data_IF_951406236947
#
_entry.id   IF_951406236947
#
_cell.length_a   1.000
_cell.length_b   1.000
_cell.length_c   1.000
_cell.angle_alpha   90.00
_cell.angle_beta   90.00
_cell.angle_gamma   90.00
#
_symmetry.space_group_name_H-M   'P 1'
#
loop_
_entity.id
_entity.type
_entity.pdbx_description
1 polymer ?
#
# COMPACT_ATOMS: atom_id res chain seq x y z
N UNK A 1 -17.59 -8.67 -19.75
CA UNK A 1 -17.16 -10.14 -18.88
C UNK A 1 -17.70 -8.52 -17.58
N UNK A 2 -18.75 -8.94 -16.74
CA UNK A 2 -19.08 -8.24 -15.95
C UNK A 2 -17.89 -8.03 -14.67
N UNK A 3 -16.91 -7.16 -13.93
CA UNK A 3 -15.98 -7.48 -12.95
C UNK A 3 -16.66 -8.46 -11.70
N UNK A 4 -15.68 -9.18 -11.34
CA UNK A 4 -16.77 -10.11 -10.27
C UNK A 4 -16.23 -8.86 -9.27
N UNK A 5 -17.53 -8.65 -8.43
CA UNK A 5 -16.91 -8.51 -6.80
C UNK A 5 -16.30 -8.34 -5.99
N UNK A 6 -15.33 -7.15 -5.61
CA UNK A 6 -14.26 -7.68 -4.90
C UNK A 6 -14.18 -8.47 -3.54
N UNK A 7 -16.02 -8.21 -2.93
CA UNK A 7 -16.84 -8.95 -1.96
C UNK A 7 -16.10 -10.74 -1.85
N UNK A 8 -16.48 -11.16 -3.39
CA UNK A 8 -16.12 -12.80 -3.36
C UNK A 8 -15.03 -13.40 -2.97
N UNK A 9 -13.97 -12.67 -3.26
CA UNK A 9 -13.01 -13.00 -2.64
C UNK A 9 -12.58 -13.51 -1.19
N UNK A 10 -13.37 -12.45 -0.17
CA UNK A 10 -13.04 -12.56 1.21
C UNK A 10 -13.85 -13.50 2.18
N UNK A 11 -15.08 -14.16 1.16
CA UNK A 11 -15.91 -15.21 2.05
C UNK A 11 -15.28 -16.64 1.91
N UNK A 12 -14.00 -16.46 1.15
CA UNK A 12 -13.50 -18.08 1.77
C UNK A 12 -11.97 -18.21 1.79
N UNK A 13 -12.09 -16.98 2.99
CA UNK A 13 -10.82 -16.95 3.68
C UNK A 13 -10.85 -17.49 4.78
N UNK A 14 -9.91 -18.13 5.15
CA UNK A 14 -9.84 -18.94 6.81
C UNK A 14 -8.46 -18.00 7.73
N UNK A 15 -8.31 -17.40 8.29
CA UNK A 15 -7.55 -17.13 8.98
C UNK A 15 -7.35 -17.12 10.71
N UNK A 16 -8.19 -17.67 11.12
CA UNK A 16 -8.13 -18.37 12.61
C UNK A 16 -8.83 -19.57 12.49
N UNK A 17 -8.24 -20.25 13.84
CA UNK A 17 -9.05 -21.56 14.42
C UNK A 17 -9.80 -21.67 14.22
N UNK A 18 -10.69 -20.61 14.71
CA UNK A 18 -12.11 -20.83 15.19
C UNK A 18 -12.95 -20.68 13.62
N UNK A 19 -12.71 -19.63 12.82
CA UNK A 19 -13.27 -20.01 11.30
C UNK A 19 -12.90 -21.06 10.90
N UNK A 20 -11.99 -21.81 10.84
CA UNK A 20 -11.63 -23.02 10.28
C UNK A 20 -12.49 -23.72 11.32
N UNK A 21 -12.92 -23.90 12.71
CA UNK A 21 -13.57 -25.16 12.76
C UNK A 21 -15.09 -24.58 12.65
N UNK A 22 -15.68 -23.50 12.58
CA UNK A 22 -17.18 -22.80 11.97
C UNK A 22 -17.08 -23.06 10.76
N UNK A 23 -16.09 -23.27 9.43
CA UNK A 23 -16.64 -23.52 8.07
C UNK A 23 -16.43 -24.98 7.74
N UNK A 24 -15.54 -25.47 8.50
CA UNK A 24 -16.25 -27.22 8.18
C UNK A 24 -16.76 -27.57 9.12
N UNK A 25 -17.59 -27.13 10.03
CA UNK A 25 -18.73 -27.45 10.67
C UNK A 25 -20.12 -27.01 9.95
N UNK A 26 -19.98 -25.71 9.39
CA UNK A 26 -20.93 -25.45 8.36
C UNK A 26 -21.69 -25.87 7.35
N UNK A 27 -20.31 -25.82 6.82
CA UNK A 27 -19.97 -26.51 4.71
C UNK A 27 -19.46 -27.90 4.48
N UNK A 28 -18.80 -28.46 5.78
CA UNK A 28 -18.39 -29.47 5.23
C UNK A 28 -17.37 -29.55 4.29
N UNK A 29 -16.65 -28.61 3.77
CA UNK A 29 -15.77 -28.75 2.81
C UNK A 29 -15.07 -27.13 3.17
N UNK A 30 -13.51 -27.56 2.60
CA UNK A 30 -12.83 -26.27 2.54
C UNK A 30 -12.28 -25.68 0.79
N UNK A 31 -13.39 -26.26 -0.14
CA UNK A 31 -12.77 -26.50 -1.80
C UNK A 31 -13.34 -25.48 -2.07
N UNK A 32 -11.82 -24.90 -2.55
CA UNK A 32 -11.18 -23.11 -3.18
C UNK A 32 -11.25 -22.44 -1.99
N UNK A 33 -11.48 -22.71 -0.60
CA UNK A 33 -11.08 -21.65 0.57
C UNK A 33 -9.32 -21.13 0.78
N UNK A 34 -8.96 -20.35 0.63
CA UNK A 34 -7.54 -19.77 1.51
C UNK A 34 -7.62 -20.13 2.92
N UNK A 35 -6.18 -20.57 3.42
CA UNK A 35 -6.45 -20.83 5.06
C UNK A 35 -4.84 -20.24 5.51
N UNK A 36 -5.09 -19.79 6.19
CA UNK A 36 -3.55 -18.49 6.20
C UNK A 36 -3.02 -18.41 7.38
N UNK A 37 -1.45 -19.00 7.61
CA UNK A 37 -1.19 -18.52 8.83
C UNK A 37 -1.91 -19.72 10.25
N UNK A 38 -3.01 -20.23 9.96
CA UNK A 38 -3.72 -21.37 10.93
C UNK A 38 -2.87 -22.33 11.03
N UNK A 39 -2.52 -22.59 12.70
CA UNK A 39 -1.80 -23.80 13.05
C UNK A 39 -2.73 -24.91 13.24
N UNK A 40 -3.17 -25.82 12.41
CA UNK A 40 -3.76 -27.04 11.54
C UNK A 40 -3.47 -28.19 12.34
N UNK A 41 -2.18 -28.28 13.23
CA UNK A 41 -1.69 -29.63 13.89
C UNK A 41 -3.00 -30.63 14.90
N UNK A 42 -3.54 -29.51 15.80
CA UNK A 42 -4.54 -30.83 16.26
C UNK A 42 -5.76 -30.68 15.29
N UNK A 43 -6.02 -30.40 14.05
CA UNK A 43 -6.77 -30.73 13.41
C UNK A 43 -6.86 -31.91 12.35
N UNK A 44 -6.17 -32.89 12.69
CA UNK A 44 -5.88 -34.04 11.44
C UNK A 44 -7.37 -34.69 11.45
N UNK A 45 -7.89 -35.26 12.43
CA UNK A 45 -9.46 -35.65 11.76
C UNK A 45 -10.27 -34.83 10.96
N UNK A 46 -10.30 -33.26 10.98
CA UNK A 46 -10.66 -32.79 10.47
C UNK A 46 -10.67 -32.43 8.98
N UNK A 47 -9.35 -32.69 8.60
CA UNK A 47 -8.38 -32.66 7.76
C UNK A 47 -8.41 -33.73 6.70
N UNK A 48 -8.98 -35.13 7.79
CA UNK A 48 -8.97 -36.39 7.01
C UNK A 48 -10.10 -36.12 6.16
N UNK A 49 -11.45 -35.33 6.85
CA UNK A 49 -12.92 -35.69 6.69
C UNK A 49 -13.11 -34.75 5.55
N UNK A 50 -12.88 -33.53 5.55
CA UNK A 50 -13.49 -32.56 5.03
C UNK A 50 -12.67 -32.45 3.07
N UNK A 51 -13.54 -31.95 2.55
CA UNK A 51 -13.08 -31.87 0.92
C UNK A 51 -12.75 -30.50 1.03
N UNK A 52 -11.45 -31.03 0.40
CA UNK A 52 -10.13 -29.93 0.13
C UNK A 52 -10.04 -29.52 -0.98
N UNK A 53 -10.93 -29.65 -2.30
CA UNK A 53 -10.29 -29.93 -3.59
C UNK A 53 -10.43 -28.11 -3.77
N UNK A 54 -8.91 -27.81 -4.84
CA UNK A 54 -8.75 -27.08 -4.66
C UNK A 54 -8.17 -25.66 -3.62
N UNK A 55 -8.36 -25.89 -2.37
CA UNK A 55 -7.91 -25.28 -1.52
C UNK A 55 -6.55 -24.63 -1.32
N UNK A 56 -6.11 -23.66 -0.94
CA UNK A 56 -5.02 -23.54 -0.60
C UNK A 56 -4.42 -23.09 1.34
N UNK A 57 -3.68 -23.86 1.51
CA UNK A 57 -3.04 -23.91 3.06
C UNK A 57 -1.61 -22.86 2.74
N UNK A 58 -1.24 -21.83 3.15
CA UNK A 58 -0.31 -20.89 3.04
C UNK A 58 0.50 -20.86 4.30
N UNK A 59 1.30 -21.57 4.91
CA UNK A 59 1.90 -21.37 6.31
C UNK A 59 1.02 -21.97 7.52
N UNK A 60 0.26 -22.83 7.37
CA UNK A 60 -0.64 -24.00 8.02
C UNK A 60 -0.15 -24.84 8.43
N UNK A 61 0.99 -25.04 9.84
CA UNK A 61 1.23 -26.40 10.19
C UNK A 61 -0.02 -27.05 10.62
N UNK A 62 0.56 -28.37 9.92
CA UNK A 62 -0.48 -29.57 9.99
C UNK A 62 0.60 -30.95 10.16
N UNK A 63 -0.20 -32.13 11.14
CA UNK A 63 0.35 -33.24 10.83
C UNK A 63 0.38 -33.83 9.67
N UNK A 64 1.68 -34.50 8.96
CA UNK A 64 2.22 -35.31 7.75
C UNK A 64 1.20 -36.16 7.46
N UNK A 65 -0.11 -36.51 7.95
CA UNK A 65 -1.28 -37.60 7.55
C UNK A 65 -1.98 -36.96 7.05
N UNK A 66 -2.29 -35.64 7.54
CA UNK A 66 -3.36 -34.57 7.19
C UNK A 66 -2.49 -33.91 6.21
N UNK A 67 -1.49 -33.42 5.83
CA UNK A 67 -0.89 -32.90 4.79
C UNK A 67 -0.56 -34.00 3.56
N UNK A 68 -0.34 -35.11 3.62
CA UNK A 68 -0.40 -35.59 2.85
C UNK A 68 -1.96 -36.37 2.03
N UNK A 69 -3.04 -36.52 2.82
CA UNK A 69 -3.95 -36.64 2.34
C UNK A 69 -5.20 -34.90 1.74
N UNK A 70 -4.42 -33.83 1.94
CA UNK A 70 -4.88 -32.64 1.76
C UNK A 70 -4.22 -32.69 0.43
N UNK A 71 -2.73 -32.68 0.10
CA UNK A 71 -2.30 -32.38 -1.49
C UNK A 71 -3.07 -33.75 -1.92
N UNK A 72 -3.20 -34.93 -1.61
CA UNK A 72 -4.01 -36.21 -2.69
C UNK A 72 -5.20 -35.64 -3.00
N UNK A 73 -5.84 -34.71 -3.01
CA UNK A 73 -7.27 -33.91 -3.15
C UNK A 73 -6.74 -33.04 -4.12
N UNK A 74 -5.45 -32.67 -4.59
CA UNK A 74 -5.28 -31.69 -5.39
C UNK A 74 -4.92 -29.86 -4.85
N UNK A 75 -5.41 -30.07 -3.27
CA UNK A 75 -4.91 -29.00 -3.03
C UNK A 75 -3.68 -28.55 -2.75
N UNK A 76 -3.44 -27.11 -2.91
CA UNK A 76 -1.76 -26.35 -2.64
C UNK A 76 -1.35 -26.30 -1.11
N UNK A 77 -0.66 -26.62 -0.99
CA UNK A 77 0.05 -26.73 0.20
C UNK A 77 1.78 -26.25 0.71
N UNK A 78 1.50 -24.83 0.93
CA UNK A 78 2.92 -24.19 1.18
C UNK A 78 3.55 -23.95 2.67
N UNK A 79 4.25 -24.79 3.28
CA UNK A 79 4.60 -24.92 4.62
C UNK A 79 5.28 -23.72 4.82
N UNK A 80 5.04 -23.46 6.45
CA UNK A 80 5.97 -21.85 7.15
C UNK A 80 7.26 -22.52 6.83
N UNK A 81 8.00 -21.19 6.13
CA UNK A 81 9.63 -21.40 5.75
C UNK A 81 9.84 -20.38 6.99
N UNK A 82 10.84 -21.23 7.08
CA UNK A 82 12.21 -20.69 8.72
C UNK A 82 12.89 -19.56 7.89
N UNK A 83 13.58 -18.82 8.89
CA UNK A 83 14.80 -17.83 8.35
C UNK A 83 14.30 -16.72 7.71
N UNK A 84 13.12 -16.78 6.72
CA UNK A 84 12.79 -15.47 6.00
C UNK A 84 13.29 -14.10 6.74
N UNK A 85 13.45 -13.08 6.44
CA UNK A 85 13.39 -11.92 6.80
C UNK A 85 11.70 -11.14 6.69
N UNK A 86 10.75 -11.90 6.10
CA UNK A 86 9.38 -11.56 6.39
C UNK A 86 8.54 -12.70 5.89
N UNK A 87 7.41 -12.37 6.37
CA UNK A 87 6.33 -13.49 6.08
C UNK A 87 5.57 -13.88 4.87
N UNK A 88 5.51 -14.28 4.60
CA UNK A 88 4.76 -14.03 3.00
C UNK A 88 3.54 -14.89 2.67
N UNK A 89 3.08 -15.22 4.09
CA UNK A 89 1.94 -15.87 4.67
C UNK A 89 0.94 -14.23 5.22
N UNK A 90 1.24 -13.92 5.21
CA UNK A 90 0.71 -12.41 6.66
C UNK A 90 -0.68 -11.89 6.05
N UNK A 91 -1.81 -12.19 7.04
CA UNK A 91 -2.50 -11.90 6.69
C UNK A 91 -3.34 -9.98 7.00
N UNK A 92 -2.18 -9.30 7.47
CA UNK A 92 -2.28 -8.23 7.66
C UNK A 92 -1.43 -7.29 7.54
N UNK A 93 -1.15 -5.97 7.15
CA UNK A 93 -0.41 -4.60 6.17
C UNK A 93 0.60 -4.54 7.40
N UNK A 94 1.72 -4.05 7.27
CA UNK A 94 2.94 -3.72 7.95
C UNK A 94 2.44 -2.36 8.76
N UNK A 95 3.23 -1.92 10.02
CA UNK A 95 2.97 -1.12 10.43
C UNK A 95 4.67 -0.51 10.27
N UNK A 96 4.85 0.58 10.63
CA UNK A 96 6.23 1.15 10.84
C UNK A 96 6.89 0.61 11.62
N UNK A 97 6.50 0.40 13.27
CA UNK A 97 6.92 0.17 14.29
C UNK A 97 7.54 -1.74 14.07
N UNK A 98 6.71 -2.43 13.09
CA UNK A 98 7.43 -3.91 12.75
C UNK A 98 8.41 -3.62 11.85
N UNK A 99 8.53 -3.00 10.64
CA UNK A 99 9.40 -2.56 9.12
C UNK A 99 10.70 -1.82 9.62
N UNK A 100 10.37 -1.24 11.02
CA UNK A 100 11.86 -0.09 11.62
C UNK A 100 12.38 -1.11 12.83
N UNK A 101 11.40 -2.14 12.96
CA UNK A 101 11.85 -3.14 14.85
C UNK A 101 13.46 -2.82 14.51
N UNK A 102 13.89 -2.84 15.58
CA UNK A 102 15.92 -3.26 15.90
C UNK A 102 16.47 -1.42 15.19
N UNK A 103 15.47 -0.39 14.99
CA UNK A 103 16.29 1.13 14.69
C UNK A 103 17.20 1.31 15.22
N UNK A 104 17.25 0.75 16.68
CA UNK A 104 18.28 1.91 17.69
C UNK A 104 19.61 0.70 17.17
N UNK A 105 19.84 0.07 16.81
CA UNK A 105 21.10 -0.86 16.63
C UNK A 105 21.37 -0.45 15.11
N UNK A 106 20.58 0.08 14.32
CA UNK A 106 20.93 0.42 13.11
C UNK A 106 19.73 0.29 12.29
N UNK A 107 20.06 0.99 10.85
CA UNK A 107 18.77 0.59 9.57
C UNK A 107 19.08 -0.49 9.05
N UNK A 108 20.34 -1.07 8.63
CA UNK A 108 20.55 -2.39 8.49
C UNK A 108 20.28 -3.61 9.14
N UNK A 109 19.43 -3.44 10.65
CA UNK A 109 19.45 -3.97 11.31
C UNK A 109 17.78 -4.49 11.20
N UNK A 110 17.29 -3.39 10.42
CA UNK A 110 15.42 -3.39 10.58
C UNK A 110 15.00 -4.49 9.39
N UNK A 111 13.81 -4.98 10.03
CA UNK A 111 13.07 -6.12 9.06
C UNK A 111 13.25 -4.99 7.87
N UNK A 112 12.90 -4.35 7.55
CA UNK A 112 12.89 -3.64 6.35
C UNK A 112 13.53 -4.02 4.98
N UNK A 113 15.09 -3.67 5.81
CA UNK A 113 16.69 -3.48 5.41
C UNK A 113 16.80 -4.86 4.78
N UNK A 114 16.66 -5.81 5.73
CA UNK A 114 16.80 -7.02 5.63
C UNK A 114 15.85 -7.60 4.84
N UNK A 115 14.78 -7.41 4.70
CA UNK A 115 13.82 -7.86 3.39
C UNK A 115 14.18 -7.57 1.92
N UNK A 116 14.62 -5.95 1.93
CA UNK A 116 15.44 -5.65 0.38
C UNK A 116 16.87 -6.33 0.63
N UNK A 117 17.78 -6.78 1.38
CA UNK A 117 18.87 -7.49 1.27
C UNK A 117 18.55 -9.04 0.39
N UNK A 118 17.70 -9.14 0.77
CA UNK A 118 17.42 -10.89 0.59
C UNK A 118 16.94 -10.61 -0.49
N UNK A 119 16.15 -9.40 -1.27
CA UNK A 119 15.66 -9.54 -2.22
C UNK A 119 16.17 -9.27 -3.33
N UNK A 120 17.35 -8.56 -3.21
CA UNK A 120 18.89 -8.10 -4.27
C UNK A 120 18.99 -9.72 -4.47
N UNK A 121 19.53 -10.05 -3.29
CA UNK A 121 20.36 -11.32 -3.45
C UNK A 121 19.95 -12.41 -4.36
N UNK A 122 18.54 -13.00 -3.98
CA UNK A 122 17.40 -13.68 -4.56
C UNK A 122 17.02 -13.09 -5.74
N UNK A 123 17.14 -11.76 -6.42
CA UNK A 123 16.71 -11.31 -7.38
C UNK A 123 18.07 -11.84 -8.48
N UNK A 124 19.22 -11.58 -8.33
CA UNK A 124 20.56 -11.69 -8.66
C UNK A 124 20.66 -13.58 -9.23
N UNK A 125 20.04 -14.26 -8.17
CA UNK A 125 20.96 -15.48 -8.15
C UNK A 125 19.60 -16.33 -9.38
N UNK A 126 18.18 -15.72 -9.82
CA UNK A 126 17.16 -16.42 -10.18
C UNK A 126 16.30 -17.36 -9.58
N UNK A 127 16.20 -16.89 -8.29
CA UNK A 127 15.61 -18.39 -7.31
C UNK A 127 14.30 -18.32 -7.70
N UNK A 128 13.76 -19.52 -8.49
CA UNK A 128 12.36 -19.50 -8.62
C UNK A 128 12.22 -20.27 -7.50
N UNK A 129 12.13 -20.82 -6.43
CA UNK A 129 11.66 -20.38 -5.08
C UNK A 129 11.19 -19.17 -4.22
N UNK A 130 12.12 -18.46 -4.50
CA UNK A 130 12.09 -17.18 -3.80
C UNK A 130 11.14 -16.32 -4.61
N UNK A 131 11.12 -16.61 -5.93
CA UNK A 131 10.19 -15.72 -6.54
C UNK A 131 8.55 -15.92 -6.82
N UNK A 132 8.58 -17.45 -6.19
CA UNK A 132 7.29 -18.13 -5.73
C UNK A 132 6.63 -17.69 -4.07
N UNK A 133 7.77 -17.26 -3.26
CA UNK A 133 7.33 -16.52 -1.92
C UNK A 133 7.14 -14.84 -1.90
N UNK A 134 8.00 -14.60 -3.07
CA UNK A 134 7.84 -12.90 -3.34
C UNK A 134 6.49 -12.49 -3.96
N UNK A 135 5.43 -13.74 -5.00
CA UNK A 135 4.53 -13.65 -5.46
C UNK A 135 3.33 -14.00 -4.78
N UNK A 136 3.81 -15.20 -3.25
CA UNK A 136 2.13 -15.33 -2.79
C UNK A 136 2.44 -14.04 -1.48
N UNK A 137 3.96 -13.20 -1.25
CA UNK A 137 3.59 -12.28 -0.02
C UNK A 137 2.58 -11.47 -0.78
N UNK A 138 3.18 -11.01 -2.12
CA UNK A 138 2.24 -9.68 -3.19
C UNK A 138 1.02 -10.10 -3.06
N UNK A 139 0.51 -11.17 -3.21
CA UNK A 139 -0.60 -11.17 -3.09
C UNK A 139 -1.56 -11.66 -1.90
N UNK A 140 -0.84 -12.14 -0.61
CA UNK A 140 -1.70 -11.51 0.69
C UNK A 140 -1.84 -10.30 0.99
N UNK A 141 -0.53 -9.46 0.68
CA UNK A 141 -0.58 -8.15 1.20
C UNK A 141 -1.51 -7.24 0.27
N UNK A 142 -1.84 -7.59 -0.94
CA UNK A 142 -3.15 -7.21 -1.56
C UNK A 142 -4.08 -7.36 -1.15
N UNK A 143 -4.49 -8.94 -0.58
CA UNK A 143 -5.70 -8.87 0.20
C UNK A 143 -6.14 -8.27 0.99
N UNK A 144 -5.06 -8.34 2.49
CA UNK A 144 -4.89 -7.57 3.49
C UNK A 144 -5.09 -6.07 3.24
N UNK A 145 -5.21 -5.51 1.89
CA UNK A 145 -5.13 -3.97 1.82
C UNK A 145 -6.26 -4.26 1.17
N UNK A 146 -6.92 -5.08 0.16
CA UNK A 146 -8.39 -5.18 -0.16
C UNK A 146 -9.59 -5.17 0.95
N UNK A 147 -8.77 -5.67 2.36
CA UNK A 147 -9.88 -5.81 3.18
C UNK A 147 -9.92 -4.92 3.98
N UNK A 148 -8.97 -3.99 4.30
CA UNK A 148 -8.88 -2.82 5.01
C UNK A 148 -9.55 -1.58 4.29
N UNK A 149 -9.52 -1.60 2.83
CA UNK A 149 -10.48 -0.53 2.38
C UNK A 149 -11.97 -0.77 1.65
N UNK A 150 -12.42 -1.73 1.89
CA UNK A 150 -14.00 -2.28 2.20
C UNK A 150 -14.88 -0.76 2.84
N UNK A 151 -15.32 -0.60 2.17
CA UNK A 151 -16.38 0.75 2.05
C UNK A 151 -15.83 1.88 2.53
N UNK A 152 -14.50 2.32 2.33
CA UNK A 152 -13.32 3.47 2.36
C UNK A 152 -13.47 4.18 0.63
N UNK A 153 -13.20 5.39 1.28
CA UNK A 153 -13.02 6.43 0.27
C UNK A 153 -11.54 6.53 -0.10
N UNK A 154 -11.00 6.57 -0.82
CA UNK A 154 -9.37 6.50 -0.56
C UNK A 154 -9.10 7.77 -1.69
N UNK A 155 -8.59 8.45 -1.32
CA UNK A 155 -7.72 9.44 -2.70
C UNK A 155 -6.04 9.01 -2.35
N UNK A 156 -5.78 8.64 -3.79
CA UNK A 156 -4.15 8.81 -3.74
C UNK A 156 -3.63 9.98 -3.89
N UNK A 157 -2.35 10.36 -3.20
CA UNK A 157 -1.44 11.66 -3.51
C UNK A 157 -0.06 10.95 -3.93
N UNK A 158 0.29 11.45 -5.15
CA UNK A 158 1.51 11.07 -5.90
C UNK A 158 2.09 12.59 -6.09
N UNK A 159 3.61 12.07 -5.73
CA UNK A 159 4.65 13.36 -5.86
C UNK A 159 6.01 12.41 -6.03
N UNK A 160 6.85 13.79 -6.29
CA UNK A 160 8.34 13.00 -6.32
C UNK A 160 8.88 13.00 -4.64
N UNK A 161 9.91 12.19 -4.28
CA UNK A 161 10.70 11.55 -3.56
C UNK A 161 11.48 12.33 -3.15
N UNK A 162 11.82 13.36 -3.89
CA UNK A 162 13.16 14.13 -3.56
C UNK A 162 12.80 15.36 -2.93
N UNK A 163 11.80 15.60 -2.67
CA UNK A 163 10.88 16.56 -1.92
C UNK A 163 11.51 16.96 -0.03
N UNK A 164 11.96 17.67 -0.48
CA UNK A 164 13.40 17.46 1.02
C UNK A 164 12.06 18.02 2.13
N UNK A 165 12.12 17.46 3.62
CA UNK A 165 11.46 17.60 4.72
C UNK A 165 11.91 19.55 4.92
N UNK A 166 11.32 20.50 5.68
CA UNK A 166 11.57 21.65 5.31
C UNK A 166 11.48 22.91 4.46
N UNK A 167 10.72 22.07 3.40
CA UNK A 167 10.47 23.30 2.32
C UNK A 167 9.28 23.29 2.43
N UNK A 168 9.01 24.36 1.81
CA UNK A 168 7.42 25.06 1.49
C UNK A 168 6.03 24.01 0.79
N UNK A 169 6.86 23.21 -0.09
CA UNK A 169 6.33 22.13 -0.87
C UNK A 169 5.86 21.01 -0.16
N UNK A 170 6.67 20.92 0.97
CA UNK A 170 6.59 19.71 1.57
C UNK A 170 5.68 19.58 2.76
N UNK A 171 5.61 21.24 3.30
CA UNK A 171 4.82 21.71 4.17
C UNK A 171 3.05 21.76 3.57
N UNK A 172 2.93 22.18 2.49
CA UNK A 172 2.23 21.89 1.16
C UNK A 172 1.08 21.19 1.03
N UNK A 173 2.21 20.12 0.96
CA UNK A 173 1.14 18.84 1.16
C UNK A 173 1.10 18.12 2.24
N UNK A 174 2.20 18.24 3.15
CA UNK A 174 1.19 17.61 4.87
C UNK A 174 -0.08 18.45 4.67
N UNK A 175 -0.11 19.69 5.13
CA UNK A 175 -1.60 20.19 4.86
C UNK A 175 -2.48 19.80 3.68
N UNK A 176 -2.49 19.54 2.93
CA UNK A 176 -3.08 19.09 1.72
C UNK A 176 -3.53 17.29 2.78
N UNK A 177 -2.71 16.50 2.56
CA UNK A 177 -2.67 15.30 2.80
C UNK A 177 -4.28 15.42 4.64
N UNK A 178 -3.48 16.06 5.26
CA UNK A 178 -4.44 16.87 6.34
C UNK A 178 -5.76 17.01 6.34
N UNK A 179 -6.28 18.43 5.15
CA UNK A 179 -7.44 18.25 4.86
C UNK A 179 -8.05 17.17 4.03
N UNK A 180 -7.61 16.14 3.49
CA UNK A 180 -7.88 15.12 2.35
C UNK A 180 -8.55 14.50 3.80
N UNK A 181 -7.65 13.82 4.78
CA UNK A 181 -8.03 13.08 5.80
C UNK A 181 -9.04 13.87 7.07
N UNK A 182 -9.19 15.32 6.94
CA UNK A 182 -10.41 15.98 8.30
C UNK A 182 -11.77 15.50 6.91
N UNK A 183 -11.76 15.83 5.63
CA UNK A 183 -12.77 15.86 4.90
C UNK A 183 -13.59 14.39 5.08
N UNK A 184 -12.80 13.35 6.16
CA UNK A 184 -13.01 12.04 5.63
C UNK A 184 -12.57 10.97 4.30
N UNK A 185 -11.74 11.28 3.79
CA UNK A 185 -11.31 10.60 3.06
C UNK A 185 -9.91 9.20 3.69
N UNK A 186 -9.76 8.06 2.99
CA UNK A 186 -8.63 7.80 3.41
C UNK A 186 -6.99 8.36 2.44
N UNK A 187 -6.17 8.73 3.33
CA UNK A 187 -4.79 9.19 2.53
C UNK A 187 -3.72 7.52 2.11
N UNK A 188 -3.86 7.37 0.54
CA UNK A 188 -3.03 6.47 0.10
C UNK A 188 -2.13 7.42 -0.73
N UNK A 189 -0.61 6.79 -0.55
CA UNK A 189 0.46 7.05 -1.49
C UNK A 189 1.45 5.77 -1.58
N UNK A 190 2.22 6.51 -2.53
CA UNK A 190 3.60 5.57 -2.97
C UNK A 190 4.50 5.03 -1.10
N UNK A 191 3.97 5.35 0.08
CA UNK A 191 4.66 5.06 1.01
C UNK A 191 6.17 5.71 1.29
N UNK A 192 6.81 6.16 0.14
CA UNK A 192 8.38 6.47 0.43
C UNK A 192 8.47 8.02 1.11
N UNK A 193 9.88 8.46 0.60
CA UNK A 193 10.07 10.08 1.72
C UNK A 193 9.25 10.48 0.66
N UNK A 194 9.76 11.99 0.62
CA UNK A 194 9.20 12.94 0.34
C UNK A 194 7.76 13.90 0.42
N UNK A 195 7.11 13.73 -0.95
CA UNK A 195 5.36 14.19 -0.86
C UNK A 195 4.76 13.00 -0.31
N UNK A 196 5.32 11.95 -0.53
CA UNK A 196 4.47 10.79 0.03
C UNK A 196 3.90 11.02 1.65
N UNK A 197 5.35 10.85 1.90
CA UNK A 197 5.54 10.95 3.57
C UNK A 197 4.92 12.75 3.97
N UNK A 198 5.06 13.89 3.34
CA UNK A 198 4.56 14.84 3.95
C UNK A 198 3.03 14.83 3.90
N UNK A 199 2.12 14.17 2.96
CA UNK A 199 1.09 13.70 2.61
C UNK A 199 0.34 12.66 4.02
N UNK A 200 1.32 11.81 3.76
CA UNK A 200 1.21 10.74 5.51
C UNK A 200 0.99 11.44 6.68
N UNK A 201 2.41 12.47 6.76
CA UNK A 201 2.09 12.98 7.89
C UNK A 201 0.56 14.04 7.90
N UNK A 202 0.70 14.79 6.96
CA UNK A 202 -1.31 15.68 7.07
C UNK A 202 -1.99 14.54 7.85
N UNK A 203 -2.00 13.73 7.24
CA UNK A 203 -3.18 12.46 7.37
C UNK A 203 -3.22 12.24 8.80
N UNK A 204 -1.81 11.56 9.33
CA UNK A 204 -1.60 11.49 11.03
C UNK A 204 -1.33 12.85 11.53
N UNK A 205 -1.47 13.85 11.29
CA UNK A 205 -2.00 15.33 11.83
C UNK A 205 -3.39 15.41 12.22
N UNK A 206 -4.22 14.77 11.37
CA UNK A 206 -5.61 15.43 10.82
C UNK A 206 -6.39 15.21 12.76
N UNK A 207 -6.10 14.26 13.69
CA UNK A 207 -7.03 14.92 14.59
C UNK A 207 -6.73 15.54 15.61
N UNK A 208 -5.63 16.03 15.64
CA UNK A 208 -4.33 17.14 16.36
C UNK A 208 -5.13 18.59 15.56
N UNK A 209 -4.42 19.40 16.62
CA UNK A 209 -4.85 21.15 16.39
C UNK A 209 -3.13 21.64 15.48
N UNK A 210 -3.53 23.16 15.10
CA UNK A 210 -2.46 23.61 14.17
C UNK A 210 -0.75 23.33 14.27
N UNK A 211 -0.70 23.58 15.67
CA UNK A 211 0.38 23.66 16.20
C UNK A 211 0.98 22.33 16.38
N UNK A 212 0.38 21.45 16.70
CA UNK A 212 1.07 20.05 16.07
C UNK A 212 1.87 19.88 14.89
N UNK A 213 0.82 20.15 13.84
CA UNK A 213 1.57 19.95 12.80
C UNK A 213 2.68 21.28 12.78
N UNK A 214 3.13 21.92 12.88
CA UNK A 214 3.53 23.29 12.64
C UNK A 214 5.10 22.73 13.45
N UNK A 215 4.89 22.52 14.77
CA UNK A 215 5.82 21.40 15.69
C UNK A 215 6.49 20.43 14.88
N UNK A 216 5.97 19.44 14.34
CA UNK A 216 6.40 18.28 13.41
C UNK A 216 7.12 18.77 12.58
N UNK A 217 6.71 19.45 11.95
CA UNK A 217 7.49 19.86 10.63
C UNK A 217 8.72 20.50 10.52
N UNK A 218 8.78 21.49 12.05
CA UNK A 218 9.54 22.17 12.58
C UNK A 218 10.65 20.90 13.23
N UNK A 219 10.67 20.00 13.52
CA UNK A 219 11.22 18.64 14.25
C UNK A 219 11.93 17.81 13.21
N UNK A 220 10.97 17.13 12.06
CA UNK A 220 11.61 16.95 10.57
C UNK A 220 12.39 17.35 10.04
N UNK A 221 12.91 18.84 9.61
CA UNK A 221 13.38 19.91 8.90
C UNK A 221 14.68 19.38 9.69
N UNK A 222 15.17 19.06 10.61
CA UNK A 222 16.21 18.70 11.14
C UNK A 222 16.98 17.39 10.60
N UNK A 223 16.47 16.53 10.20
CA UNK A 223 16.69 15.65 9.31
C UNK A 223 15.58 15.58 7.78
N UNK A 224 16.70 16.51 6.85
CA UNK A 224 15.65 17.03 5.76
C UNK A 224 15.52 15.98 4.70
N UNK A 225 16.30 14.78 4.54
CA UNK A 225 15.85 13.69 3.62
C UNK A 225 16.94 12.54 3.95
N UNK A 226 16.58 10.99 3.76
CA UNK A 226 16.79 10.18 4.12
C UNK A 226 18.46 9.75 3.24
N UNK A 227 18.75 10.61 2.86
CA UNK A 227 20.30 10.93 2.50
C UNK A 227 21.18 11.55 3.20
N UNK A 228 22.19 11.39 3.81
CA UNK A 228 23.50 10.41 4.02
C UNK A 228 22.25 9.05 5.26
N UNK A 229 21.86 9.12 5.42
CA UNK A 229 21.21 8.68 6.91
C UNK A 229 19.90 8.13 7.03
N UNK A 230 19.26 7.00 6.27
CA UNK A 230 17.75 6.40 6.81
C UNK A 230 17.70 6.39 7.89
N UNK A 231 18.29 5.59 8.81
CA UNK A 231 18.80 6.08 10.47
C UNK A 231 18.30 7.30 11.11
N UNK A 232 18.61 8.35 10.91
CA UNK A 232 18.46 9.65 11.30
C UNK A 232 16.90 9.94 10.51
N UNK A 233 16.97 10.26 9.33
CA UNK A 233 15.91 10.15 8.71
C UNK A 233 14.41 9.60 9.78
N UNK A 234 14.14 8.58 9.65
CA UNK A 234 13.76 7.65 10.64
C UNK A 234 13.59 8.29 12.09
N UNK A 235 14.64 8.24 13.18
CA UNK A 235 14.16 8.53 14.48
C UNK A 235 13.55 9.70 14.48
N UNK A 236 13.99 10.98 13.61
CA UNK A 236 13.24 12.43 13.90
C UNK A 236 11.83 12.07 13.23
N UNK A 237 11.20 10.68 12.19
CA UNK A 237 9.84 10.88 11.82
C UNK A 237 8.92 9.92 13.56
N UNK A 238 10.13 8.97 13.61
CA UNK A 238 9.53 8.08 15.48
C UNK A 238 9.07 9.23 16.41
N UNK A 239 10.49 10.40 16.88
CA UNK A 239 10.30 11.24 17.95
C UNK A 239 8.92 11.80 17.53
N UNK A 240 8.54 12.30 16.45
CA UNK A 240 7.46 13.03 16.10
C UNK A 240 6.35 12.28 16.73
N UNK A 241 6.14 11.03 16.35
CA UNK A 241 5.08 9.98 16.77
C UNK A 241 4.85 9.48 18.12
N UNK A 242 6.05 9.82 19.40
CA UNK A 242 6.22 9.41 20.37
C UNK A 242 6.29 10.10 21.39
N UNK A 243 6.33 11.67 20.69
CA UNK A 243 5.62 12.83 21.08
C UNK A 243 3.81 13.02 21.05
N UNK A 244 3.12 12.60 19.93
CA UNK A 244 1.55 13.16 19.66
C UNK A 244 1.52 11.31 19.03
N UNK A 245 1.34 10.53 20.19
CA UNK A 245 0.88 8.82 19.94
C UNK A 245 -0.79 9.49 19.54
N UNK A 246 -1.11 8.28 18.59
CA UNK A 246 -2.79 8.24 18.19
C UNK A 246 -2.94 9.39 17.05
N UNK A 247 -1.92 8.96 16.07
CA UNK A 247 -2.45 9.85 14.75
C UNK A 247 -3.46 9.12 14.15
N UNK A 248 -3.78 9.84 12.97
CA UNK A 248 -4.67 9.63 12.37
C UNK A 248 -4.62 8.58 11.36
N UNK A 249 -4.99 7.84 10.83
CA UNK A 249 -5.27 6.61 9.67
C UNK A 249 -4.49 6.84 8.05
N UNK A 250 -3.63 6.58 7.68
CA UNK A 250 -3.67 6.24 6.34
C UNK A 250 -2.75 4.99 5.75
N UNK A 251 -2.59 5.10 4.61
CA UNK A 251 -1.73 3.77 3.36
C UNK A 251 -0.44 4.30 3.29
N UNK A 252 0.28 3.66 3.46
CA UNK A 252 1.75 3.74 2.41
C UNK A 252 1.89 2.93 1.65
N UNK A 253 2.14 2.32 -0.09
CA UNK A 253 2.08 1.52 -0.66
C UNK A 253 3.53 1.53 -1.44
N UNK A 254 4.28 1.11 -0.41
CA UNK A 254 5.84 1.16 -1.25
C UNK A 254 6.53 -0.04 -1.62
N UNK A 255 7.00 -0.36 -2.37
CA UNK A 255 8.36 -1.28 -2.91
C UNK A 255 9.31 -1.47 -2.52
N UNK A 256 10.13 -2.98 -2.19
CA UNK A 256 11.29 -2.76 -2.11
C UNK A 256 12.29 -2.95 -3.56
N UNK A 257 11.70 -2.74 -4.61
CA UNK A 257 12.15 -2.83 -5.89
C UNK A 257 13.03 -1.49 -6.26
N UNK A 258 12.89 -0.86 -6.10
CA UNK A 258 13.89 0.33 -6.10
C UNK A 258 15.24 0.68 -5.08
N UNK A 259 14.77 -0.33 -3.94
CA UNK A 259 15.51 -0.36 -2.72
C UNK A 259 16.34 0.83 -2.33
N UNK A 260 16.21 1.98 -2.08
CA UNK A 260 16.80 3.31 -1.65
C UNK A 260 15.82 3.99 -0.88
N UNK A 261 14.36 4.00 -1.49
CA UNK A 261 13.40 4.04 -0.54
C UNK A 261 13.32 3.93 0.57
N UNK A 262 12.94 4.26 1.93
CA UNK A 262 12.45 3.87 3.23
C UNK A 262 11.01 4.12 3.15
N UNK A 263 10.39 3.05 3.92
CA UNK A 263 8.98 3.51 3.91
C UNK A 263 8.67 4.74 4.95
N UNK A 264 7.76 5.61 4.90
CA UNK A 264 7.83 6.39 6.05
C UNK A 264 7.29 5.91 7.07
N UNK A 265 7.11 6.44 7.94
CA UNK A 265 6.80 6.43 9.20
C UNK A 265 5.50 6.91 10.04
N UNK A 266 4.57 7.51 9.15
CA UNK A 266 3.13 8.28 8.97
C UNK A 266 2.39 7.67 8.51
N UNK A 267 2.48 6.38 7.49
CA UNK A 267 1.37 5.83 7.10
C UNK A 267 1.07 4.48 8.25
N UNK A 268 0.14 4.65 8.65
CA UNK A 268 -0.40 3.99 9.55
C UNK A 268 -0.18 2.08 9.58
N UNK A 269 -0.68 2.37 7.92
CA UNK A 269 -0.60 0.85 7.39
C UNK A 269 -0.04 0.89 5.96
N UNK A 270 0.91 -0.11 6.18
CA UNK A 270 2.22 -0.43 5.01
C UNK A 270 2.05 -1.08 3.90
N UNK A 271 1.66 -1.28 3.05
CA UNK A 271 1.29 -2.76 2.07
C UNK A 271 2.57 -2.42 1.23
N UNK A 272 3.90 -2.98 1.58
CA UNK A 272 5.09 -3.30 1.06
C UNK A 272 4.82 -4.23 -0.04
N UNK A 273 5.40 -3.99 -0.87
CA UNK A 273 5.50 -4.89 -2.43
C UNK A 273 7.09 -5.14 -2.55
N UNK A 274 7.04 -6.26 -3.50
CA UNK A 274 8.02 -7.21 -4.48
C UNK A 274 8.50 -6.83 -6.05
N UNK A 275 6.92 -6.62 -6.08
CA UNK A 275 6.91 -6.34 -7.76
C UNK A 275 6.19 -4.92 -7.53
N UNK A 276 7.13 -4.16 -8.44
CA UNK A 276 7.18 -2.79 -8.54
C UNK A 276 5.13 -2.44 -9.59
N UNK A 277 4.85 -3.49 -10.49
CA UNK A 277 3.95 -3.00 -10.72
C UNK A 277 2.52 -3.74 -10.47
N UNK A 278 2.31 -4.35 -9.63
CA UNK A 278 1.28 -4.50 -8.65
C UNK A 278 1.24 -3.68 -7.82
N UNK A 279 1.92 -2.99 -7.19
CA UNK A 279 2.11 -1.56 -6.25
C UNK A 279 1.29 -0.75 -6.85
N UNK A 280 2.28 -0.18 -8.23
CA UNK A 280 1.71 0.95 -9.13
C UNK A 280 0.05 0.51 -9.05
N UNK A 281 0.08 -0.44 -9.70
CA UNK A 281 -1.30 -0.51 -10.46
C UNK A 281 -2.54 -0.84 -9.13
N UNK A 282 -1.98 -1.33 -8.37
CA UNK A 282 -2.90 -1.88 -7.05
C UNK A 282 -3.13 -0.44 -6.15
N UNK A 283 -1.95 0.60 -6.18
CA UNK A 283 -2.17 1.92 -5.63
C UNK A 283 -3.42 2.78 -6.24
N UNK A 284 -3.31 2.97 -7.81
CA UNK A 284 -4.23 3.81 -8.39
C UNK A 284 -5.33 3.20 -8.90
N UNK A 285 -5.77 1.95 -8.64
CA UNK A 285 -6.89 1.22 -8.63
C UNK A 285 -7.86 1.25 -7.58
N UNK A 286 -7.12 1.32 -6.21
CA UNK A 286 -8.26 1.89 -5.27
C UNK A 286 -8.04 3.37 -4.65
N UNK A 287 -7.71 4.44 -5.51
CA UNK A 287 -7.87 5.37 -5.39
C UNK A 287 -9.51 5.92 -5.73
N UNK A 288 -10.14 5.32 -5.05
CA UNK A 288 -11.69 5.78 -5.73
C UNK A 288 -12.31 6.66 -5.42
N UNK A 289 -11.78 7.53 -4.91
CA UNK A 289 -11.99 8.90 -4.43
C UNK A 289 -11.47 10.29 -5.45
N UNK A 290 -10.24 9.88 -6.00
CA UNK A 290 -9.54 10.22 -7.21
C UNK A 290 -7.95 10.34 -6.76
N UNK A 291 -7.65 11.04 -7.67
CA UNK A 291 -6.16 10.94 -7.17
C UNK A 291 -5.29 12.65 -7.50
N UNK A 292 -4.52 12.96 -6.40
CA UNK A 292 -3.79 14.50 -6.89
C UNK A 292 -2.54 13.85 -7.05
N UNK A 293 -2.11 15.14 -8.37
CA UNK A 293 -0.40 14.72 -8.65
C UNK A 293 0.39 16.00 -8.16
N UNK A 294 1.23 15.75 -7.28
CA UNK A 294 1.74 17.25 -6.82
C UNK A 294 3.12 16.85 -7.98
N UNK A 295 3.82 18.15 -7.88
CA UNK A 295 5.12 18.11 -8.67
C UNK A 295 6.08 16.95 -8.48
N UNK A 296 6.39 15.66 -9.63
CA UNK A 296 7.28 14.58 -9.58
C UNK A 296 8.22 14.59 -10.86
N UNK A 297 8.77 13.57 -11.47
CA UNK A 297 9.74 13.23 -12.63
C UNK A 297 8.91 12.30 -13.25
N UNK A 298 9.79 11.28 -14.12
CA UNK A 298 9.53 10.12 -14.57
C UNK A 298 8.26 9.10 -14.16
N UNK A 299 8.19 8.48 -12.41
CA UNK A 299 7.76 8.13 -12.20
C UNK A 299 6.07 8.67 -12.15
N UNK A 300 5.75 10.11 -11.92
CA UNK A 300 5.13 10.36 -11.49
C UNK A 300 4.48 10.92 -12.89
N UNK A 301 5.00 10.98 -13.65
CA UNK A 301 4.72 10.97 -15.31
C UNK A 301 3.89 9.60 -15.54
N UNK A 302 4.57 8.82 -14.87
CA UNK A 302 3.91 7.02 -15.36
C UNK A 302 2.69 6.94 -14.84
N UNK A 303 2.72 7.19 -12.92
CA UNK A 303 1.89 7.12 -12.40
C UNK A 303 -0.13 8.08 -13.02
N UNK A 304 0.51 9.15 -13.74
CA UNK A 304 -0.75 10.16 -14.38
C UNK A 304 -1.10 9.09 -15.91
N UNK A 305 -0.38 8.34 -16.32
CA UNK A 305 -1.33 7.45 -17.44
C UNK A 305 -1.68 6.17 -17.45
N UNK A 306 -1.04 5.63 -16.18
CA UNK A 306 -1.21 4.48 -15.33
C UNK A 306 -2.67 5.00 -15.00
N UNK A 307 -3.16 5.90 -14.41
CA UNK A 307 -4.66 6.33 -13.83
C UNK A 307 -5.10 6.58 -14.85
N UNK A 308 -4.84 7.63 -16.27
CA UNK A 308 -5.69 8.39 -17.06
C UNK A 308 -6.28 7.07 -18.07
N UNK A 309 -5.21 6.21 -17.98
CA UNK A 309 -5.44 4.58 -19.29
C UNK A 309 -6.81 3.89 -19.10
N UNK A 310 -7.26 3.71 -17.36
CA UNK A 310 -8.75 2.70 -17.02
C UNK A 310 -9.69 3.61 -17.34
N UNK A 311 -9.14 5.29 -16.70
CA UNK A 311 -10.17 6.81 -17.61
C UNK A 311 -10.63 6.40 -18.72
N UNK A 312 -9.74 6.90 -19.66
CA UNK A 312 -9.58 6.53 -21.22
C UNK A 312 -10.92 5.70 -21.42
N UNK A 313 -10.52 4.51 -21.25
CA UNK A 313 -11.22 3.09 -21.45
C UNK A 313 -12.51 3.18 -20.43
N UNK A 314 -13.14 3.42 -19.33
CA UNK A 314 -14.09 2.82 -18.69
C UNK A 314 -13.78 1.78 -17.94
N UNK A 315 -12.62 1.26 -17.76
CA UNK A 315 -12.62 -0.22 -17.40
C UNK A 315 -12.76 -0.08 -16.09
N UNK A 316 -13.07 0.37 -14.66
CA UNK A 316 -13.09 -0.20 -14.12
C UNK A 316 -14.54 0.93 -13.41
N UNK A 317 -15.43 1.19 -14.63
CA UNK A 317 -16.54 2.34 -14.37
C UNK A 317 -16.32 3.58 -14.60
N UNK A 318 -17.26 4.39 -13.92
CA UNK A 318 -16.55 5.68 -14.30
C UNK A 318 -15.49 6.51 -14.03
N UNK A 319 -14.67 7.35 -14.62
CA UNK A 319 -13.50 7.88 -14.53
C UNK A 319 -13.39 8.50 -13.11
N UNK A 320 -12.15 8.18 -12.65
CA UNK A 320 -12.04 8.72 -11.51
C UNK A 320 -11.16 10.48 -11.07
N UNK A 321 -11.30 11.17 -10.72
CA UNK A 321 -11.01 12.44 -10.39
C UNK A 321 -9.46 12.25 -10.71
N UNK A 322 -8.71 13.43 -11.21
CA UNK A 322 -7.21 13.41 -11.65
C UNK A 322 -7.31 15.40 -11.62
N UNK A 323 -6.22 15.55 -10.05
CA UNK A 323 -5.94 16.43 -10.21
C UNK A 323 -4.56 17.14 -10.40
N UNK A 324 -4.48 17.37 -10.97
CA UNK A 324 -2.60 17.74 -11.39
C UNK A 324 -2.08 19.46 -10.52
N UNK A 325 -1.18 19.73 -9.72
CA UNK A 325 -0.82 20.90 -9.22
C UNK A 325 0.52 21.11 -9.65
N UNK A 326 0.18 22.49 -10.01
CA UNK A 326 1.71 23.52 -10.48
C UNK A 326 1.87 23.24 -11.80
N UNK A 327 0.73 24.07 -12.28
CA UNK A 327 0.46 24.54 -13.77
C UNK A 327 1.56 24.70 -14.44
N UNK A 328 3.20 25.83 -14.10
CA UNK A 328 3.79 25.47 -14.52
C UNK A 328 4.68 23.97 -15.04
N UNK A 329 4.87 23.54 -13.91
CA UNK A 329 5.46 22.00 -14.12
C UNK A 329 4.94 21.46 -14.67
N UNK A 330 3.43 21.45 -15.14
CA UNK A 330 2.89 20.08 -16.29
C UNK A 330 2.42 20.89 -17.15
N UNK A 331 2.91 21.69 -17.53
CA UNK A 331 3.02 22.49 -19.03
C UNK A 331 4.22 23.09 -19.40
N UNK A 332 4.94 23.24 -18.86
CA UNK A 332 6.71 23.96 -19.44
C UNK A 332 7.32 22.88 -18.91
N UNK A 333 7.57 22.53 -17.86
CA UNK A 333 8.66 21.68 -17.21
C UNK A 333 8.95 20.11 -17.64
N UNK A 334 7.48 19.30 -17.37
CA UNK A 334 7.18 18.29 -17.68
C UNK A 334 5.46 18.28 -18.68
N UNK A 335 5.68 18.82 -19.90
CA UNK A 335 4.38 18.87 -20.15
C UNK A 335 3.43 17.73 -20.68
N UNK A 336 2.92 17.07 -19.64
CA UNK A 336 1.98 16.30 -19.46
C UNK A 336 0.62 16.26 -19.36
N UNK A 337 0.31 17.76 -18.36
CA UNK A 337 -1.27 18.24 -19.10
C UNK A 337 -1.69 18.29 -20.48
N UNK A 338 -0.96 19.11 -21.45
CA UNK A 338 -1.37 19.17 -22.80
C UNK A 338 -1.77 17.51 -23.66
N UNK A 339 -0.77 16.53 -23.13
CA UNK A 339 -1.40 15.18 -23.53
C UNK A 339 -2.32 14.86 -22.88
N UNK A 340 -2.65 14.59 -21.68
CA UNK A 340 -3.65 14.34 -20.51
C UNK A 340 -5.12 14.89 -21.35
N UNK A 341 -4.89 16.47 -21.83
CA UNK A 341 -6.16 17.06 -21.90
C UNK A 341 -6.61 16.45 -23.67
N UNK A 342 -5.69 16.36 -24.31
CA UNK A 342 -5.99 15.50 -25.61
C UNK A 342 -6.22 14.46 -25.83
N UNK A 343 -6.29 13.40 -24.63
CA UNK A 343 -6.67 12.12 -24.25
C UNK A 343 -8.11 12.28 -24.30
N UNK A 344 -8.31 13.05 -23.24
CA UNK A 344 -9.75 13.59 -22.48
C UNK A 344 -10.49 14.02 -23.49
N UNK A 345 -10.12 14.42 -24.18
CA UNK A 345 -11.45 15.50 -25.01
C UNK A 345 -12.37 14.79 -25.90
N UNK A 346 -13.41 14.87 -25.45
CA UNK A 346 -14.73 14.63 -25.96
C UNK A 346 -15.35 13.24 -25.46
N UNK A 347 -14.27 12.85 -23.91
CA UNK A 347 -14.65 11.79 -23.47
C UNK A 347 -15.20 12.11 -22.14
N UNK A 348 -16.09 10.98 -21.24
CA UNK A 348 -16.21 11.08 -19.81
C UNK A 348 -15.24 11.72 -18.99
N UNK A 349 -13.83 11.27 -19.09
CA UNK A 349 -12.95 11.67 -18.48
C UNK A 349 -12.46 13.18 -18.86
N UNK A 350 -13.22 13.95 -19.64
CA UNK A 350 -12.59 15.09 -19.82
C UNK A 350 -13.09 15.80 -18.46
N UNK A 351 -14.38 16.00 -17.60
CA UNK A 351 -15.03 16.04 -16.54
C UNK A 351 -14.47 15.91 -15.59
N UNK A 352 -13.15 15.49 -15.54
CA UNK A 352 -12.53 14.16 -14.52
C UNK A 352 -11.17 14.80 -14.12
N UNK A 353 -10.34 15.46 -15.00
CA UNK A 353 -9.24 16.20 -14.78
C UNK A 353 -9.19 17.80 -14.45
N UNK A 354 -8.40 18.38 -13.55
CA UNK A 354 -8.28 19.68 -13.48
C UNK A 354 -6.32 19.93 -13.16
N UNK A 355 -6.13 21.30 -13.73
CA UNK A 355 -4.91 21.59 -13.68
C UNK A 355 -5.19 23.10 -12.41
N UNK A 356 -4.45 22.81 -11.56
CA UNK A 356 -4.74 23.87 -9.88
C UNK A 356 -3.37 24.35 -10.56
N UNK A 357 -2.91 26.03 -10.01
CA UNK A 357 -1.95 26.24 -9.40
C UNK A 357 -1.09 26.21 -8.25
N UNK A 358 -1.77 26.10 -7.14
CA UNK A 358 -1.21 26.06 -5.86
C UNK A 358 -2.29 24.69 -5.34
N UNK A 359 -1.54 23.94 -4.56
CA UNK A 359 -1.92 22.97 -3.76
C UNK A 359 -3.33 23.18 -3.24
N UNK A 360 -3.37 23.82 -2.75
CA UNK A 360 -4.69 24.41 -1.63
C UNK A 360 -5.70 24.31 -1.97
N UNK A 361 -5.60 25.01 -3.48
CA UNK A 361 -7.12 24.32 -4.51
C UNK A 361 -7.37 23.19 -4.96
N UNK A 362 -6.50 21.68 -4.79
CA UNK A 362 -6.33 20.83 -4.78
C UNK A 362 -7.42 19.94 -4.17
N UNK A 363 -8.25 19.99 -3.34
CA UNK A 363 -9.15 19.38 -1.94
C UNK A 363 -10.75 20.19 -2.97
N UNK A 364 -10.20 21.22 -3.12
CA UNK A 364 -11.92 21.34 -3.90
C UNK A 364 -11.56 21.53 -5.25
N UNK A 365 -10.87 21.61 -5.87
CA UNK A 365 -10.71 20.50 -7.21
C UNK A 365 -11.42 19.24 -7.68
N UNK A 366 -10.75 17.89 -6.24
CA UNK A 366 -11.17 16.84 -5.81
C UNK A 366 -12.46 16.80 -5.88
N UNK A 367 -13.26 17.20 -4.98
CA UNK A 367 -14.80 17.85 -4.58
C UNK A 367 -15.73 18.31 -5.85
N UNK A 368 -15.09 18.70 -6.32
CA UNK A 368 -15.89 19.66 -7.72
C UNK A 368 -16.07 18.09 -8.60
N UNK A 369 -15.05 17.97 -8.68
CA UNK A 369 -14.31 16.79 -10.00
C UNK A 369 -14.98 15.57 -9.50
N UNK A 370 -15.35 15.12 -7.96
CA UNK A 370 -15.99 13.66 -7.60
C UNK A 370 -17.33 13.89 -7.71
N UNK A 371 -18.14 14.94 -7.92
CA UNK A 371 -19.72 15.34 -7.87
C UNK A 371 -20.10 15.40 -6.44
#
# INVERSE_FOLDING_TARGET
MQPTPLHAAHDREIESLAEFDKVVSEHGSLARFRVQAVDLTDRTEALLAVDTAGAAFLGCPMDPEAAARVRATGALVFPPIPGLPFDPYRGSLYSPDELFASLDTGYEATPDARAYAWFQQTKADGDVFASMLRAIHDDSVSDALDELLVGTRVVGVMGGHAMARGTEAYEGAARLGRELARAGLTVATGGGPGAMEAANLGAYAAPFDDEMLTEALRLLAEAPSFTPSIGDWARAAFAVRERWPDGGPSVGIPTWFYGHEPPNAFAAHIAKYFANATREDGLLARSNAGVVFLPGAAGTVQEIFDNATPNYYESRGEPTPMVLVNRAHWTEKHPTWPLLQSLARERSMESRIALVDRIEEAPEALKRLGG
#
